data_IF_796821778868
#
_entry.id   IF_796821778868
#
_cell.length_a   1.000
_cell.length_b   1.000
_cell.length_c   1.000
_cell.angle_alpha   90.00
_cell.angle_beta   90.00
_cell.angle_gamma   90.00
#
_symmetry.space_group_name_H-M   'P 1'
#
loop_
_entity.id
_entity.type
_entity.pdbx_description
1 polymer ?
#
# COMPACT_ATOMS: atom_id res chain seq x y z
N UNK A 1 13.53 16.37 16.33
CA UNK A 1 11.92 16.16 16.12
C UNK A 1 11.41 17.76 15.32
N UNK A 2 11.49 17.71 14.11
CA UNK A 2 11.07 18.99 13.30
C UNK A 2 10.39 17.99 12.15
N UNK A 3 10.39 16.79 11.31
CA UNK A 3 9.48 15.98 10.47
C UNK A 3 8.30 15.87 10.78
N UNK A 4 8.48 15.12 12.15
CA UNK A 4 6.93 14.59 12.26
C UNK A 4 6.42 15.58 13.06
N UNK A 5 6.67 16.86 12.99
CA UNK A 5 5.54 17.66 13.49
C UNK A 5 4.73 18.64 12.10
N UNK A 6 5.71 18.45 10.87
CA UNK A 6 5.32 18.78 10.14
C UNK A 6 4.39 17.94 8.83
N UNK A 7 4.56 17.18 8.94
CA UNK A 7 3.78 16.10 8.14
C UNK A 7 2.41 15.67 8.42
N UNK A 8 2.01 15.97 10.29
CA UNK A 8 1.16 15.74 10.74
C UNK A 8 -0.08 17.19 10.48
N UNK A 9 0.42 18.23 9.65
CA UNK A 9 -0.51 19.33 9.52
C UNK A 9 -1.13 19.41 8.58
N UNK A 10 -0.22 18.18 7.71
CA UNK A 10 -1.18 19.02 5.98
C UNK A 10 -1.75 17.63 5.47
N UNK A 11 -2.07 16.40 5.85
CA UNK A 11 -2.57 15.53 5.72
C UNK A 11 -3.83 15.04 6.81
N UNK A 12 -4.36 15.57 8.00
CA UNK A 12 -5.25 15.58 9.08
C UNK A 12 -6.14 15.07 8.87
N UNK A 13 -6.62 14.89 7.28
CA UNK A 13 -7.93 15.26 7.11
C UNK A 13 -8.43 13.69 6.14
N UNK A 14 -7.46 13.49 5.68
CA UNK A 14 -7.77 11.53 5.30
C UNK A 14 -7.27 10.52 6.20
N UNK A 15 -8.66 10.26 6.79
CA UNK A 15 -8.45 9.27 7.65
C UNK A 15 -7.90 7.72 7.36
N UNK A 16 -7.52 6.85 7.70
CA UNK A 16 -6.84 5.91 7.46
C UNK A 16 -7.92 5.25 6.51
N UNK A 17 -9.02 5.14 6.76
CA UNK A 17 -10.09 4.71 6.18
C UNK A 17 -10.17 5.21 4.39
N UNK A 18 -10.01 6.78 4.42
CA UNK A 18 -9.88 7.04 3.04
C UNK A 18 -8.91 6.94 2.43
N UNK A 19 -7.45 6.54 3.21
CA UNK A 19 -6.07 6.26 2.13
C UNK A 19 -6.99 4.02 1.58
N UNK A 20 -6.83 3.88 3.06
CA UNK A 20 -7.69 2.57 2.60
C UNK A 20 -8.37 2.51 1.25
N UNK A 21 -9.56 3.41 0.66
CA UNK A 21 -10.30 3.24 0.43
C UNK A 21 -9.80 3.82 -1.27
N UNK A 22 -9.25 4.85 -1.11
CA UNK A 22 -7.99 5.44 -2.10
C UNK A 22 -7.18 4.59 -2.87
N UNK A 23 -6.40 4.05 -1.73
CA UNK A 23 -5.85 2.40 -2.52
C UNK A 23 -6.27 1.07 -2.94
N UNK A 24 -7.38 0.69 -2.39
CA UNK A 24 -8.40 0.19 -3.23
C UNK A 24 -8.66 0.23 -4.57
N UNK A 25 -9.16 1.70 -4.57
CA UNK A 25 -9.55 2.30 -6.22
C UNK A 25 -8.82 2.28 -6.79
N UNK A 26 -7.48 2.89 -6.57
CA UNK A 26 -6.45 3.21 -7.31
C UNK A 26 -5.66 1.56 -8.16
N UNK A 27 -5.90 0.46 -7.11
CA UNK A 27 -5.55 -0.60 -7.30
C UNK A 27 -6.36 -1.63 -8.08
N UNK A 28 -8.13 -1.11 -8.29
CA UNK A 28 -9.09 -1.58 -9.39
C UNK A 28 -8.55 -1.10 -10.51
N UNK A 29 -8.48 0.41 -10.68
CA UNK A 29 -8.12 0.83 -11.65
C UNK A 29 -6.87 0.97 -12.50
N UNK A 30 -5.70 -0.16 -11.80
CA UNK A 30 -4.38 -0.31 -12.13
C UNK A 30 -4.34 -1.81 -13.43
N UNK A 31 -3.70 -1.20 -14.13
CA UNK A 31 -3.53 -2.50 -15.77
C UNK A 31 -3.28 -3.97 -15.11
N UNK A 32 -3.18 -4.95 -15.70
CA UNK A 32 -2.88 -6.05 -15.44
C UNK A 32 -1.24 -5.97 -15.72
N UNK A 33 -0.79 -5.66 -16.28
CA UNK A 33 1.31 -4.99 -16.53
C UNK A 33 1.32 -4.34 -15.46
N UNK A 34 0.71 -3.32 -14.96
CA UNK A 34 0.38 -2.42 -13.37
C UNK A 34 1.05 -3.14 -12.09
N UNK A 35 -0.38 -3.96 -12.17
CA UNK A 35 -0.08 -5.19 -10.97
C UNK A 35 0.70 -6.47 -10.99
N UNK A 36 1.35 -6.24 -12.22
CA UNK A 36 2.15 -7.60 -12.42
C UNK A 36 3.15 -7.93 -11.41
N UNK A 37 4.37 -6.61 -11.54
CA UNK A 37 5.09 -6.62 -10.01
C UNK A 37 4.96 -6.93 -8.93
N UNK A 38 3.76 -6.38 -7.85
CA UNK A 38 3.00 -6.61 -6.94
C UNK A 38 2.21 -7.58 -6.58
N UNK A 39 1.66 -8.22 -7.87
CA UNK A 39 1.27 -9.61 -7.46
C UNK A 39 2.13 -10.83 -7.51
N UNK A 40 3.23 -10.69 -8.06
CA UNK A 40 4.68 -11.70 -8.09
C UNK A 40 5.47 -11.37 -7.00
N UNK A 41 5.51 -10.28 -6.00
CA UNK A 41 5.88 -9.72 -5.11
C UNK A 41 5.19 -10.47 -3.65
N UNK A 42 3.83 -10.56 -4.08
CA UNK A 42 2.67 -10.86 -3.25
C UNK A 42 2.71 -12.60 -3.08
N UNK A 43 3.04 -13.07 -4.72
CA UNK A 43 3.38 -14.54 -4.40
C UNK A 43 4.76 -15.06 -3.44
N UNK A 44 5.65 -14.35 -4.19
CA UNK A 44 7.06 -14.73 -3.52
C UNK A 44 7.22 -14.23 -1.81
N UNK A 45 6.50 -13.55 -1.56
CA UNK A 45 6.18 -13.32 0.17
C UNK A 45 5.39 -14.21 0.52
N UNK A 46 4.50 -14.96 0.23
CA UNK A 46 3.74 -16.28 0.36
C UNK A 46 4.28 -17.76 0.25
N UNK A 47 5.17 -17.59 -0.45
CA UNK A 47 6.51 -18.27 -0.51
C UNK A 47 7.44 -18.39 -0.04
N UNK A 48 7.65 -17.44 0.59
CA UNK A 48 9.12 -17.39 1.63
C UNK A 48 8.05 -17.50 3.18
N UNK A 49 6.68 -17.17 3.68
CA UNK A 49 6.22 -17.03 4.73
C UNK A 49 6.11 -18.74 4.64
N UNK A 50 5.50 -19.16 3.53
CA UNK A 50 5.29 -20.67 3.75
C UNK A 50 6.94 -21.60 3.84
N UNK A 51 7.87 -21.31 3.51
CA UNK A 51 9.18 -21.97 4.12
C UNK A 51 9.84 -21.84 5.08
N UNK A 52 9.34 -20.61 5.70
CA UNK A 52 9.50 -20.33 7.28
C UNK A 52 8.75 -20.99 7.93
N UNK A 53 8.05 -21.24 7.75
CA UNK A 53 6.61 -22.13 8.81
C UNK A 53 6.45 -23.72 8.52
#
# INVERSE_FOLDING_TARGET
>A
DAMHKKLKSEDSDLTVQDISSRCSQLWRSLSESEKKPWQTAAENAKEEHSRQH
#
